data_IF_611026947585
#
_entry.id   IF_611026947585
#
_cell.length_a   1.000
_cell.length_b   1.000
_cell.length_c   1.000
_cell.angle_alpha   90.00
_cell.angle_beta   90.00
_cell.angle_gamma   90.00
#
_symmetry.space_group_name_H-M   'P 1'
#
loop_
_entity.id
_entity.type
_entity.pdbx_description
1 polymer ?
#
# COMPACT_ATOMS: atom_id res chain seq x y z
N UNK A 1 -16.77 -44.35 -6.22
CA UNK A 1 -15.19 -43.76 -6.48
C UNK A 1 -14.57 -42.82 -7.17
N UNK A 2 -14.55 -41.33 -6.44
CA UNK A 2 -14.83 -40.38 -7.31
C UNK A 2 -13.28 -40.09 -7.09
N UNK A 3 -12.25 -40.12 -8.40
CA UNK A 3 -10.92 -40.01 -8.67
C UNK A 3 -11.08 -38.29 -8.47
N UNK A 4 -10.29 -37.59 -7.52
CA UNK A 4 -10.18 -36.70 -7.40
C UNK A 4 -9.02 -36.53 -8.08
N UNK A 5 -9.31 -35.71 -9.25
CA UNK A 5 -7.80 -35.03 -10.27
C UNK A 5 -7.43 -34.32 -9.48
N UNK A 6 -6.00 -34.86 -8.79
CA UNK A 6 -5.05 -33.85 -8.36
C UNK A 6 -4.86 -32.99 -9.79
N UNK A 7 -5.08 -31.64 -9.77
CA UNK A 7 -4.63 -30.80 -10.52
C UNK A 7 -3.34 -30.50 -10.25
N UNK A 8 -2.55 -30.30 -11.16
CA UNK A 8 -1.11 -30.02 -11.46
C UNK A 8 -0.97 -29.14 -11.71
N UNK A 9 -0.61 -28.62 -10.14
CA UNK A 9 -0.06 -26.74 -9.87
C UNK A 9 0.28 -26.26 -11.26
N UNK A 10 -0.06 -25.62 -11.93
CA UNK A 10 0.56 -24.94 -12.62
C UNK A 10 1.91 -24.15 -12.36
N UNK A 11 2.83 -24.43 -12.93
CA UNK A 11 4.32 -23.65 -12.37
C UNK A 11 4.02 -21.71 -12.47
N UNK A 12 4.31 -21.39 -11.35
CA UNK A 12 4.37 -20.03 -11.47
C UNK A 12 5.41 -19.31 -12.31
N UNK A 13 4.32 -18.33 -13.14
CA UNK A 13 5.31 -17.45 -14.35
C UNK A 13 5.71 -16.60 -14.05
N UNK A 14 6.67 -15.56 -14.45
CA UNK A 14 6.75 -14.42 -14.23
C UNK A 14 6.81 -13.93 -15.55
N UNK A 15 5.46 -12.41 -15.38
CA UNK A 15 4.91 -12.33 -16.69
C UNK A 15 5.47 -10.54 -16.63
N UNK A 16 5.62 -10.04 -15.82
CA UNK A 16 6.72 -8.14 -15.94
C UNK A 16 8.61 -8.31 -15.76
N UNK A 17 9.21 -8.93 -16.96
CA UNK A 17 10.53 -8.81 -16.19
C UNK A 17 11.52 -7.39 -16.56
N UNK A 18 10.35 -6.37 -16.95
CA UNK A 18 10.76 -5.14 -17.33
C UNK A 18 10.70 -4.27 -15.83
N UNK A 19 9.54 -4.86 -15.16
CA UNK A 19 9.70 -4.00 -13.71
C UNK A 19 10.92 -3.93 -12.99
N UNK A 20 11.47 -3.44 -12.32
CA UNK A 20 12.61 -3.46 -11.26
C UNK A 20 12.51 -3.28 -9.74
N UNK A 21 11.52 -2.45 -9.60
CA UNK A 21 11.62 -2.75 -8.14
C UNK A 21 10.02 -3.22 -7.53
N UNK A 22 9.82 -4.24 -8.11
CA UNK A 22 8.62 -5.30 -8.01
C UNK A 22 8.75 -6.25 -9.03
N UNK A 23 8.32 -7.20 -8.36
CA UNK A 23 8.42 -8.38 -9.13
C UNK A 23 6.83 -9.06 -9.37
N UNK A 24 6.05 -9.64 -10.59
CA UNK A 24 4.83 -9.89 -10.87
C UNK A 24 4.77 -11.39 -11.62
N UNK A 25 4.23 -12.15 -10.83
CA UNK A 25 4.24 -13.84 -11.26
C UNK A 25 2.34 -13.55 -11.07
N UNK A 26 2.14 -15.05 -11.90
CA UNK A 26 1.15 -15.49 -12.21
C UNK A 26 1.00 -16.80 -12.19
N UNK A 27 -0.33 -17.31 -11.24
CA UNK A 27 -0.60 -19.03 -11.48
C UNK A 27 -1.41 -19.43 -11.05
N UNK A 28 -2.51 -20.20 -12.09
CA UNK A 28 -4.37 -20.04 -11.06
C UNK A 28 -5.10 -19.42 -11.48
N UNK A 29 -4.42 -17.78 -12.25
CA UNK A 29 -5.57 -17.34 -12.47
C UNK A 29 -5.31 -16.11 -11.70
N UNK A 30 -4.10 -16.21 -10.23
CA UNK A 30 -3.83 -14.90 -9.57
C UNK A 30 -2.57 -14.72 -9.93
N UNK A 31 -2.72 -13.23 -10.29
CA UNK A 31 -1.32 -12.49 -10.27
C UNK A 31 -0.55 -12.18 -8.94
N UNK A 32 0.23 -12.25 -8.45
CA UNK A 32 0.87 -11.83 -7.41
C UNK A 32 2.29 -10.59 -7.62
N UNK A 33 1.78 -9.45 -7.30
CA UNK A 33 2.81 -8.16 -7.30
C UNK A 33 3.40 -8.30 -5.94
N UNK A 34 4.60 -8.37 -6.12
CA UNK A 34 5.65 -8.50 -4.92
C UNK A 34 7.18 -7.33 -4.45
N UNK A 35 6.54 -6.82 -3.91
CA UNK A 35 8.06 -5.18 -3.84
C UNK A 35 8.91 -6.19 -3.46
N UNK A 36 9.92 -5.94 -4.60
CA UNK A 36 11.53 -6.55 -4.24
C UNK A 36 11.88 -5.17 -2.94
N UNK A 37 13.11 -5.73 -2.67
CA UNK A 37 14.32 -4.96 -1.67
C UNK A 37 14.31 -4.33 -2.69
N UNK A 38 14.84 -2.57 -1.88
CA UNK A 38 14.59 -1.54 -2.46
C UNK A 38 16.32 -1.59 -3.24
N UNK A 39 16.09 -1.62 -4.96
CA UNK A 39 17.25 -0.65 -5.75
C UNK A 39 16.94 0.43 -5.58
N UNK A 40 16.55 1.45 -4.70
CA UNK A 40 16.09 2.74 -4.95
C UNK A 40 17.13 3.83 -5.99
N UNK A 41 18.41 3.25 -5.51
CA UNK A 41 19.55 4.26 -6.53
C UNK A 41 20.35 3.39 -7.06
N UNK A 42 20.09 3.72 -8.17
CA UNK A 42 21.71 2.85 -8.85
C UNK A 42 22.91 3.33 -8.37
N UNK A 43 23.62 2.35 -8.70
CA UNK A 43 25.25 2.26 -7.78
C UNK A 43 25.97 3.64 -8.43
N UNK A 44 25.48 4.55 -9.54
CA UNK A 44 25.98 5.83 -9.84
C UNK A 44 25.16 6.85 -8.89
N UNK A 45 24.69 6.73 -8.04
CA UNK A 45 23.42 7.78 -6.91
C UNK A 45 22.19 8.41 -8.30
N UNK A 46 22.26 7.70 -9.17
CA UNK A 46 21.07 7.95 -9.89
C UNK A 46 19.66 7.44 -9.56
N UNK A 47 18.56 8.16 -9.94
CA UNK A 47 17.37 7.26 -9.06
C UNK A 47 16.88 6.37 -10.11
N UNK A 48 15.93 5.52 -10.00
CA UNK A 48 15.50 4.68 -10.57
C UNK A 48 14.16 5.72 -10.81
N UNK A 49 14.21 5.31 -12.08
CA UNK A 49 12.32 6.05 -12.69
C UNK A 49 12.22 4.92 -13.78
N UNK A 50 11.02 4.93 -13.94
CA UNK A 50 10.20 4.74 -12.89
C UNK A 50 10.50 4.64 -11.22
N UNK A 51 10.36 4.82 -10.59
CA UNK A 51 9.94 4.61 -8.94
C UNK A 51 9.02 3.19 -8.73
N UNK A 52 8.56 2.47 -7.24
CA UNK A 52 7.73 1.60 -7.00
C UNK A 52 6.26 2.24 -6.99
N UNK A 53 6.18 3.97 -6.63
CA UNK A 53 4.29 4.09 -7.13
C UNK A 53 4.15 4.00 -8.87
N UNK A 54 5.04 4.53 -9.38
CA UNK A 54 4.78 4.05 -11.08
C UNK A 54 4.51 3.04 -11.69
N UNK A 55 5.56 1.99 -11.22
CA UNK A 55 5.64 0.47 -11.15
C UNK A 55 4.67 -0.20 -10.98
N UNK A 56 3.79 -0.24 -9.47
CA UNK A 56 2.68 -0.51 -9.22
C UNK A 56 1.40 -0.46 -10.19
N UNK A 57 1.57 1.36 -10.09
CA UNK A 57 0.84 1.35 -11.23
C UNK A 57 0.15 1.11 -12.83
N UNK A 58 1.81 0.60 -13.54
CA UNK A 58 2.28 0.46 -14.64
C UNK A 58 1.68 -1.54 -14.35
N UNK A 59 2.01 -1.96 -13.76
CA UNK A 59 1.39 -3.70 -13.47
C UNK A 59 0.60 -3.81 -13.05
N UNK A 60 -0.04 -2.92 -12.69
CA UNK A 60 -2.02 -2.93 -12.51
C UNK A 60 -2.91 -2.18 -13.63
N UNK A 61 -2.40 -1.91 -14.49
CA UNK A 61 -2.73 -1.16 -15.59
C UNK A 61 -2.83 -2.35 -16.69
N UNK A 62 -1.57 -2.90 -16.69
CA UNK A 62 -1.44 -4.31 -17.74
C UNK A 62 -2.33 -5.87 -17.00
N UNK A 63 -2.33 -6.07 -15.61
CA UNK A 63 -3.02 -6.58 -15.10
C UNK A 63 -4.88 -6.64 -15.21
N UNK A 64 -4.82 -5.30 -15.42
CA UNK A 64 -6.73 -4.72 -16.01
C UNK A 64 -7.06 -5.64 -16.76
N UNK A 65 -6.30 -5.26 -18.10
CA UNK A 65 -6.82 -6.13 -18.90
C UNK A 65 -5.73 -7.53 -19.47
N UNK A 66 -5.44 -7.87 -18.50
CA UNK A 66 -5.20 -9.57 -18.70
C UNK A 66 -6.14 -10.40 -18.53
N UNK A 67 -6.74 -10.92 -19.48
CA UNK A 67 -7.91 -12.06 -19.64
C UNK A 67 -7.47 -13.59 -18.83
N UNK A 68 -6.07 -13.34 -18.47
CA UNK A 68 -5.33 -14.67 -17.66
C UNK A 68 -5.54 -14.21 -16.35
N UNK A 69 -5.86 -12.84 -15.70
CA UNK A 69 -5.88 -12.88 -14.66
C UNK A 69 -7.01 -12.53 -14.05
N UNK A 70 -7.97 -12.93 -12.78
CA UNK A 70 -8.72 -12.41 -12.22
C UNK A 70 -8.48 -12.16 -10.78
N UNK A 71 -7.63 -12.46 -9.83
CA UNK A 71 -7.65 -11.54 -8.86
C UNK A 71 -6.02 -11.39 -8.48
N UNK A 72 -5.93 -10.33 -8.26
CA UNK A 72 -4.53 -9.71 -7.48
C UNK A 72 -4.10 -9.78 -5.92
N UNK A 73 -2.86 -10.02 -6.22
CA UNK A 73 -2.34 -10.18 -4.65
C UNK A 73 -1.45 -8.94 -4.32
N UNK A 74 -1.33 -8.38 -3.58
CA UNK A 74 -0.04 -7.26 -3.11
C UNK A 74 0.48 -8.07 -2.65
N UNK A 75 1.91 -8.35 -1.77
CA UNK A 75 2.68 -8.43 -0.94
C UNK A 75 4.05 -7.90 -0.95
N UNK A 76 4.67 -8.16 0.13
CA UNK A 76 6.16 -7.59 0.29
C UNK A 76 7.58 -8.87 0.30
N UNK A 77 8.54 -8.35 0.49
CA UNK A 77 9.41 -9.78 1.07
C UNK A 77 9.92 -9.52 2.65
N UNK A 78 10.17 -10.80 2.31
CA UNK A 78 10.68 -10.76 3.93
C UNK A 78 9.50 -10.89 4.96
N UNK A 79 10.10 -10.24 5.86
CA UNK A 79 9.44 -9.36 7.35
C UNK A 79 8.80 -8.23 7.03
N UNK A 80 8.76 -7.80 6.07
CA UNK A 80 8.80 -6.37 5.09
C UNK A 80 7.60 -6.37 4.14
N UNK A 81 6.08 -5.74 4.41
CA UNK A 81 5.23 -5.32 3.28
C UNK A 81 5.90 -4.47 2.62
N UNK A 82 5.39 -2.89 3.13
CA UNK A 82 6.04 -1.89 2.38
C UNK A 82 6.38 -0.73 3.77
N UNK A 83 7.48 -0.91 3.58
CA UNK A 83 7.83 0.15 5.18
C UNK A 83 8.49 1.88 4.74
N UNK A 84 8.81 1.70 3.57
CA UNK A 84 9.17 3.40 2.29
C UNK A 84 8.22 3.37 1.25
N UNK A 85 8.28 4.54 0.85
CA UNK A 85 7.67 4.75 0.07
C UNK A 85 8.71 5.13 -1.18
N UNK A 86 8.69 5.57 -2.22
CA UNK A 86 9.67 5.98 -2.94
C UNK A 86 11.06 7.23 -2.50
N UNK A 87 11.36 6.62 -1.10
CA UNK A 87 12.53 7.76 -1.00
C UNK A 87 13.40 7.91 -1.50
N UNK A 88 13.87 8.87 -2.06
CA UNK A 88 14.66 9.16 -2.70
C UNK A 88 15.55 10.00 -2.12
N UNK A 89 17.16 9.92 -1.75
CA UNK A 89 17.81 10.48 -0.77
C UNK A 89 18.11 11.83 -1.37
N UNK A 90 17.87 12.47 -2.20
CA UNK A 90 17.69 13.97 -2.78
C UNK A 90 15.91 14.45 -2.55
N UNK A 91 15.08 14.19 -1.24
CA UNK A 91 13.90 14.59 -0.95
C UNK A 91 14.39 16.03 -0.86
N UNK A 92 15.96 16.55 -0.35
CA UNK A 92 15.81 17.81 -0.60
C UNK A 92 16.24 18.40 -2.17
N UNK A 93 15.43 19.11 -2.64
CA UNK A 93 15.11 19.97 -3.52
C UNK A 93 13.71 18.96 -4.56
N UNK A 94 13.10 19.00 -4.56
CA UNK A 94 12.24 18.92 -5.24
C UNK A 94 11.88 19.83 -6.44
N UNK A 95 12.28 19.57 -7.67
CA UNK A 95 11.54 20.64 -9.29
C UNK A 95 10.14 20.21 -8.78
N UNK A 96 9.51 21.35 -9.69
CA UNK A 96 8.17 21.16 -9.68
C UNK A 96 7.84 19.63 -10.66
N UNK A 97 8.50 19.75 -11.50
CA UNK A 97 8.96 18.31 -12.45
C UNK A 97 8.55 17.37 -11.10
N UNK A 98 9.40 16.74 -10.24
CA UNK A 98 9.58 15.77 -9.75
C UNK A 98 8.17 15.22 -8.81
N UNK A 99 7.56 16.31 -8.61
CA UNK A 99 6.34 16.59 -7.73
C UNK A 99 5.15 15.98 -8.63
N UNK A 100 5.01 16.69 -9.96
CA UNK A 100 4.48 16.43 -10.88
C UNK A 100 3.94 14.94 -11.07
N UNK A 101 5.48 14.64 -11.06
CA UNK A 101 5.82 12.80 -11.59
C UNK A 101 5.06 12.01 -10.47
N UNK A 102 5.51 12.64 -9.53
CA UNK A 102 4.75 11.81 -8.10
C UNK A 102 3.52 11.73 -7.85
N UNK A 103 2.94 13.15 -8.01
CA UNK A 103 1.57 13.35 -8.03
C UNK A 103 0.49 12.56 -9.18
N UNK A 104 1.23 12.14 -10.17
CA UNK A 104 0.75 11.25 -11.57
C UNK A 104 0.81 9.57 -10.93
N UNK A 105 2.18 9.49 -10.39
CA UNK A 105 2.18 8.13 -10.12
C UNK A 105 1.08 7.46 -9.11
N UNK A 106 1.10 8.62 -8.01
CA UNK A 106 0.39 7.97 -7.08
C UNK A 106 -1.05 7.97 -7.31
N UNK A 107 -1.69 9.29 -7.79
CA UNK A 107 -3.18 9.25 -8.39
C UNK A 107 -3.65 8.29 -9.31
N UNK A 108 -2.48 7.84 -10.09
CA UNK A 108 -2.63 6.82 -11.36
C UNK A 108 -2.70 5.08 -10.51
N UNK A 109 -2.07 5.13 -9.76
CA UNK A 109 -1.76 3.92 -8.74
C UNK A 109 -3.29 3.53 -7.98
N UNK A 110 -3.52 4.38 -6.98
CA UNK A 110 -4.82 4.69 -6.37
C UNK A 110 -6.36 4.64 -6.92
N UNK A 111 -5.88 5.04 -8.17
CA UNK A 111 -7.25 4.64 -9.62
C UNK A 111 -7.49 3.71 -9.91
N UNK A 112 -6.55 3.04 -9.94
CA UNK A 112 -6.36 1.54 -10.59
C UNK A 112 -6.72 0.70 -9.56
N UNK A 113 -6.45 0.63 -8.69
CA UNK A 113 -7.10 0.33 -7.44
C UNK A 113 -8.29 -0.24 -7.24
N UNK A 114 -8.65 1.60 -7.21
CA UNK A 114 -10.25 1.72 -7.23
C UNK A 114 -11.04 1.03 -8.05
N UNK A 115 -10.73 1.33 -9.73
CA UNK A 115 -11.59 1.29 -10.57
C UNK A 115 -11.21 -0.10 -11.49
N UNK A 116 -9.99 -1.11 -11.04
CA UNK A 116 -9.56 -2.14 -11.51
C UNK A 116 -11.02 -3.11 -11.16
N UNK A 117 -11.31 -4.30 -11.95
CA UNK A 117 -12.76 -4.89 -11.53
C UNK A 117 -12.23 -6.34 -10.50
N UNK A 118 -10.64 -6.28 -11.24
CA UNK A 118 -10.27 -7.86 -10.08
C UNK A 118 -11.07 -7.36 -9.04
N UNK A 119 -11.02 -8.39 -7.72
CA UNK A 119 -10.45 -7.96 -6.50
C UNK A 119 -8.94 -7.95 -6.18
N UNK A 120 -8.28 -7.14 -5.25
CA UNK A 120 -7.18 -6.75 -5.13
C UNK A 120 -7.17 -7.22 -3.84
N UNK A 121 -6.05 -8.27 -3.00
CA UNK A 121 -5.86 -8.61 -1.61
C UNK A 121 -4.44 -7.82 -1.80
N UNK A 122 -4.55 -6.94 -0.13
CA UNK A 122 -3.24 -7.06 0.68
C UNK A 122 -2.82 -8.26 1.29
N UNK A 123 -1.91 -8.79 1.11
CA UNK A 123 -1.26 -10.16 1.88
C UNK A 123 -0.15 -9.33 2.65
N UNK A 124 -0.19 -9.16 4.01
CA UNK A 124 0.08 -8.17 4.30
C UNK A 124 1.65 -9.51 5.23
N UNK A 125 2.82 -9.38 4.79
CA UNK A 125 3.64 -10.66 5.41
C UNK A 125 4.46 -9.72 6.01
N UNK A 126 4.27 -8.24 6.61
CA UNK A 126 5.42 -7.68 8.07
C UNK A 126 5.27 -5.95 7.96
N UNK A 127 6.16 -5.83 8.04
CA UNK A 127 6.07 -4.46 8.52
C UNK A 127 5.44 -3.66 7.87
N UNK A 128 4.59 -2.07 7.54
CA UNK A 128 3.62 -1.24 6.83
C UNK A 128 3.95 -0.51 7.36
N UNK A 129 4.31 0.76 6.71
CA UNK A 129 4.37 1.97 6.90
C UNK A 129 4.10 3.49 5.69
N UNK A 130 3.55 4.60 6.38
CA UNK A 130 3.39 5.31 4.92
C UNK A 130 2.85 5.21 3.81
N UNK A 131 3.56 5.10 2.87
CA UNK A 131 2.23 4.59 1.64
C UNK A 131 1.77 3.21 1.49
N UNK A 132 3.05 2.28 2.00
CA UNK A 132 2.35 1.12 2.33
C UNK A 132 1.65 0.66 3.41
N UNK A 133 0.50 1.93 4.13
CA UNK A 133 -0.28 2.11 4.76
C UNK A 133 -1.53 2.31 3.88
N UNK A 134 -1.36 3.87 3.35
CA UNK A 134 -2.35 3.81 2.39
C UNK A 134 -2.60 2.74 1.43
N UNK A 135 -1.99 2.30 0.85
CA UNK A 135 -1.62 1.12 -0.35
C UNK A 135 -2.42 -0.12 0.36
N UNK A 136 -2.37 -0.80 1.80
CA UNK A 136 -3.35 -1.45 2.34
C UNK A 136 -4.60 -1.40 2.64
N UNK A 137 -5.01 0.03 3.04
CA UNK A 137 -6.16 0.21 3.05
C UNK A 137 -7.05 0.80 1.88
N UNK A 138 -6.57 0.78 0.38
CA UNK A 138 -6.57 0.84 -0.73
C UNK A 138 -7.32 -0.18 -0.95
N UNK A 139 -6.52 -1.28 -0.82
CA UNK A 139 -7.00 -2.65 -1.06
C UNK A 139 -8.64 -3.02 -0.82
N UNK A 140 -9.05 -4.18 -1.56
CA UNK A 140 -10.13 -4.81 -1.40
C UNK A 140 -10.59 -5.58 -0.03
N UNK A 141 -9.18 -6.38 -0.12
CA UNK A 141 -9.33 -7.32 1.04
C UNK A 141 -7.81 -7.20 2.20
N UNK A 142 -7.92 -7.68 3.06
CA UNK A 142 -6.34 -7.29 3.79
C UNK A 142 -6.28 -8.19 4.50
N UNK A 143 -5.61 -9.53 4.46
CA UNK A 143 -4.71 -10.30 5.15
C UNK A 143 -3.44 -10.70 5.65
N UNK A 144 -3.46 -10.26 6.72
CA UNK A 144 -1.72 -10.27 7.90
C UNK A 144 -1.65 -11.06 8.59
N UNK A 145 -0.16 -11.18 8.56
CA UNK A 145 0.21 -11.39 9.86
C UNK A 145 -0.07 -10.99 11.18
N UNK A 146 -0.19 -11.73 12.29
CA UNK A 146 -1.28 -11.33 13.23
C UNK A 146 0.33 -10.18 14.17
N UNK A 147 1.34 -10.35 13.96
CA UNK A 147 2.52 -9.70 14.57
C UNK A 147 3.11 -8.45 13.82
N UNK A 148 2.34 -8.17 12.43
CA UNK A 148 2.74 -7.10 11.57
C UNK A 148 2.12 -5.68 11.97
N UNK A 149 3.42 -4.94 12.01
CA UNK A 149 2.94 -3.51 12.33
C UNK A 149 3.00 -2.75 11.55
N UNK A 150 1.28 -2.42 11.69
CA UNK A 150 0.73 -1.20 10.86
C UNK A 150 1.03 0.46 11.59
N UNK A 151 1.61 1.34 10.82
CA UNK A 151 1.57 2.96 11.19
C UNK A 151 1.96 3.46 9.94
N UNK A 152 1.16 4.80 10.49
CA UNK A 152 1.82 6.24 9.46
C UNK A 152 2.31 7.10 10.57
N UNK A 153 3.81 7.38 9.55
CA UNK A 153 4.84 8.17 10.12
C UNK A 153 5.23 9.41 9.87
N UNK A 154 4.13 9.62 9.32
CA UNK A 154 3.93 10.89 8.20
C UNK A 154 3.96 11.92 9.61
N UNK A 155 3.25 12.43 10.31
CA UNK A 155 3.73 13.66 11.32
C UNK A 155 4.56 13.24 12.96
N UNK A 156 4.86 11.18 12.81
CA UNK A 156 5.55 11.02 13.57
C UNK A 156 5.83 9.78 14.02
N UNK A 157 6.29 9.11 15.00
CA UNK A 157 6.71 7.63 15.48
C UNK A 157 5.30 7.88 17.13
N UNK A 158 4.72 6.47 17.21
CA UNK A 158 3.85 6.30 17.67
C UNK A 158 4.12 6.42 19.91
N UNK A 159 5.15 6.60 19.72
CA UNK A 159 5.64 6.40 20.95
C UNK A 159 6.06 8.33 21.53
N UNK A 160 5.33 9.12 21.25
CA UNK A 160 5.23 10.47 21.55
C UNK A 160 6.14 11.41 21.34
N UNK A 161 7.24 10.56 20.57
CA UNK A 161 8.72 11.13 20.49
C UNK A 161 9.14 11.81 18.73
N UNK A 162 8.18 12.77 18.23
CA UNK A 162 8.41 12.83 16.42
C UNK A 162 9.60 12.58 16.68
N UNK A 163 10.40 12.05 15.80
CA UNK A 163 12.04 11.90 15.49
C UNK A 163 12.12 13.52 14.53
N UNK A 164 12.68 14.27 15.49
CA UNK A 164 12.93 15.58 15.29
C UNK A 164 13.99 15.09 14.27
N UNK A 165 14.24 16.00 13.12
CA UNK A 165 15.71 15.71 12.31
C UNK A 165 15.36 14.40 11.68
N UNK A 166 14.40 13.60 11.52
CA UNK A 166 14.66 12.62 10.31
C UNK A 166 13.80 12.98 9.60
N UNK A 167 14.51 12.47 8.35
CA UNK A 167 13.24 12.88 6.68
C UNK A 167 12.33 11.83 6.83
N UNK A 168 11.27 12.83 6.45
CA UNK A 168 9.83 12.01 6.48
C UNK A 168 9.10 12.59 8.14
N UNK A 169 9.37 13.28 8.81
CA UNK A 169 8.76 13.59 10.14
C UNK A 169 8.00 14.42 9.88
N UNK A 170 6.92 15.17 10.51
CA UNK A 170 6.13 16.48 10.62
C UNK A 170 5.55 16.56 8.95
N UNK A 171 5.01 15.55 8.13
CA UNK A 171 4.39 16.09 6.88
C UNK A 171 2.94 15.50 7.19
N UNK A 172 2.08 16.29 5.84
CA UNK A 172 0.96 15.32 5.89
C UNK A 172 0.81 14.15 5.15
N UNK A 173 0.43 12.97 5.71
CA UNK A 173 -0.29 12.03 4.91
C UNK A 173 -0.93 12.25 4.02
N UNK A 174 -0.45 12.78 3.21
CA UNK A 174 -1.23 13.27 1.64
C UNK A 174 -0.68 12.38 0.67
N UNK A 175 -0.21 11.35 0.54
CA UNK A 175 0.07 10.35 -0.05
C UNK A 175 -1.00 9.15 -0.19
N UNK A 176 -2.34 9.10 0.24
CA UNK A 176 -3.76 8.62 0.39
C UNK A 176 -4.21 8.04 2.24
N UNK A 177 -3.14 8.51 3.01
CA UNK A 177 -3.35 8.06 4.22
C UNK A 177 -4.64 9.01 5.18
N UNK A 178 -4.76 10.09 4.59
CA UNK A 178 -6.10 10.96 4.80
C UNK A 178 -7.44 10.74 4.47
N UNK A 179 -7.41 9.57 3.25
CA UNK A 179 -8.39 9.12 2.50
C UNK A 179 -8.82 7.85 3.03
N UNK A 180 -7.75 6.71 2.81
CA UNK A 180 -8.30 5.73 2.85
C UNK A 180 -8.11 5.07 4.55
N UNK A 181 -7.25 5.35 5.52
CA UNK A 181 -7.70 4.98 6.99
C UNK A 181 -9.04 5.54 7.36
N UNK A 182 -9.50 6.74 7.22
CA UNK A 182 -10.87 6.98 8.48
C UNK A 182 -11.73 5.98 7.56
N UNK A 183 -11.79 5.38 6.40
CA UNK A 183 -13.09 4.54 5.62
C UNK A 183 -12.91 3.33 6.24
N UNK A 184 -11.44 2.47 6.83
CA UNK A 184 -11.76 1.62 7.74
C UNK A 184 -11.81 1.78 9.26
N UNK A 185 -11.51 2.60 9.89
CA UNK A 185 -11.32 3.03 11.48
C UNK A 185 -12.39 3.80 11.53
N UNK A 186 -12.96 3.71 12.68
CA UNK A 186 -13.84 5.63 13.10
C UNK A 186 -12.89 6.62 13.56
N UNK A 187 -13.08 7.50 13.53
CA UNK A 187 -12.68 9.07 13.02
C UNK A 187 -11.50 9.49 14.69
N UNK A 188 -11.71 8.40 15.90
CA UNK A 188 -10.92 8.89 16.65
C UNK A 188 -10.16 7.73 16.33
N UNK A 189 -10.14 6.42 16.41
CA UNK A 189 -8.89 5.62 15.84
C UNK A 189 -7.64 6.30 14.79
N UNK A 190 -8.46 6.98 13.68
CA UNK A 190 -7.65 7.49 12.63
C UNK A 190 -6.91 8.64 12.92
N UNK A 191 -7.60 9.14 13.65
CA UNK A 191 -6.66 10.17 14.16
C UNK A 191 -5.62 9.94 14.79
N UNK A 192 -5.67 9.05 16.26
CA UNK A 192 -4.55 7.94 16.57
C UNK A 192 -3.72 7.69 15.75
N UNK A 193 -4.04 7.35 14.89
CA UNK A 193 -3.10 6.38 14.09
C UNK A 193 -2.43 7.25 12.74
N UNK A 194 -3.08 8.21 12.74
CA UNK A 194 -2.22 9.25 11.39
C UNK A 194 -1.72 10.32 11.94
N UNK A 195 -2.20 10.99 13.15
CA UNK A 195 -1.66 12.75 14.17
C UNK A 195 -1.01 11.72 14.97
N UNK A 196 -0.86 10.93 15.60
CA UNK A 196 0.24 10.41 16.97
C UNK A 196 0.99 9.64 16.35
N UNK A 197 0.82 8.68 14.99
CA UNK A 197 1.56 7.60 14.56
C UNK A 197 1.46 6.12 15.68
N UNK A 198 0.07 6.01 16.11
CA UNK A 198 -0.47 5.44 16.86
C UNK A 198 0.72 3.70 16.08
N UNK A 199 1.17 2.86 16.69
CA UNK A 199 1.34 1.25 15.60
C UNK A 199 0.36 0.35 16.35
N UNK A 200 -0.17 0.19 15.04
CA UNK A 200 -0.85 -1.45 15.84
C UNK A 200 -0.79 -3.18 15.22
N UNK A 201 -0.63 -3.62 15.54
CA UNK A 201 -0.42 -5.01 14.96
C UNK A 201 -1.29 -5.58 14.24
N UNK A 202 -1.59 -6.64 13.32
CA UNK A 202 -2.27 -6.97 12.37
C UNK A 202 -3.63 -7.82 13.35
N UNK A 203 -3.07 -8.45 14.42
CA UNK A 203 -4.09 -8.78 15.74
C UNK A 203 -4.90 -7.92 16.04
N UNK A 204 -4.10 -6.99 16.51
CA UNK A 204 -5.25 -5.31 16.93
C UNK A 204 -6.56 -4.97 15.86
N UNK A 205 -5.85 -5.06 14.50
CA UNK A 205 -6.67 -4.40 13.81
C UNK A 205 -7.97 -5.42 13.19
N UNK A 206 -7.51 -6.67 12.84
CA UNK A 206 -8.37 -8.14 13.33
C UNK A 206 -9.73 -7.63 14.18
N UNK A 207 -8.85 -7.93 15.55
CA UNK A 207 -9.71 -7.81 16.68
C UNK A 207 -11.39 -6.62 16.72
N UNK A 208 -10.16 -5.33 15.80
CA UNK A 208 -11.62 -3.82 16.16
C UNK A 208 -12.33 -4.20 14.74
N UNK A 209 -12.09 -5.51 14.06
CA UNK A 209 -13.08 -5.44 12.39
C UNK A 209 -12.48 -4.59 11.61
N UNK A 210 -11.39 -4.18 11.37
CA UNK A 210 -10.73 -3.43 10.19
C UNK A 210 -9.95 -4.56 9.61
N UNK A 211 -9.50 -5.26 9.47
CA UNK A 211 -8.65 -5.93 8.09
C UNK A 211 -9.90 -7.20 8.30
N UNK A 212 -9.63 -8.10 7.19
CA UNK A 212 -10.66 -9.59 7.01
C UNK A 212 -9.47 -10.73 7.77
N UNK A 213 -8.69 -10.62 8.23
CA UNK A 213 -8.09 -11.98 8.82
C UNK A 213 -6.61 -11.40 9.16
N UNK A 214 -5.99 -11.83 10.49
CA UNK A 214 -4.88 -11.90 10.90
C UNK A 214 -4.07 -13.41 11.37
N UNK A 215 -3.38 -13.51 11.27
CA UNK A 215 -3.21 -15.44 11.54
C UNK A 215 -1.33 -15.35 11.55
N UNK A 216 -0.99 -16.52 12.11
CA UNK A 216 0.60 -16.37 12.51
C UNK A 216 1.49 -16.65 10.83
N UNK A 217 2.35 -16.41 11.12
CA UNK A 217 3.43 -15.79 9.82
C UNK A 217 3.22 -17.61 9.03
N UNK A 218 3.67 -18.67 9.18
CA UNK A 218 3.56 -19.98 9.07
C UNK A 218 1.85 -20.25 8.40
N UNK A 219 0.87 -19.50 8.11
CA UNK A 219 -0.65 -19.83 7.85
C UNK A 219 -0.81 -18.63 7.01
N UNK A 220 0.17 -17.43 6.58
CA UNK A 220 -0.47 -16.31 6.21
C UNK A 220 -0.97 -16.92 4.52
N UNK A 221 0.38 -17.42 3.85
CA UNK A 221 0.01 -18.21 2.51
C UNK A 221 -1.20 -18.79 2.51
N UNK A 222 -1.66 -19.85 3.22
CA UNK A 222 -2.52 -20.39 3.48
C UNK A 222 -4.03 -20.18 3.50
N UNK A 223 -4.20 -18.94 4.45
CA UNK A 223 -5.09 -18.42 4.46
C UNK A 223 -5.34 -17.44 3.18
N UNK A 224 -4.59 -16.21 2.31
CA UNK A 224 -4.28 -15.87 1.43
C UNK A 224 -5.27 -16.82 0.22
N UNK A 225 -4.51 -17.98 -0.08
CA UNK A 225 -4.79 -18.82 -0.96
C UNK A 225 -6.38 -19.57 -0.85
N UNK A 226 -7.07 -19.46 0.35
CA UNK A 226 -8.20 -19.86 0.51
C UNK A 226 -9.10 -18.49 0.30
N UNK A 227 -9.01 -17.49 0.61
CA UNK A 227 -9.46 -16.17 0.43
C UNK A 227 -9.18 -16.19 -1.64
N UNK A 228 -8.22 -16.38 -2.01
CA UNK A 228 -7.90 -16.36 -3.55
C UNK A 228 -9.19 -17.22 -4.29
N UNK A 229 -9.17 -18.42 -3.63
CA UNK A 229 -9.98 -19.44 -4.07
C UNK A 229 -11.22 -19.12 -3.93
N UNK A 230 -11.82 -18.49 -2.71
CA UNK A 230 -12.97 -18.58 -2.79
C UNK A 230 -13.55 -17.24 -3.87
N UNK A 231 -13.00 -15.95 -4.13
CA UNK A 231 -13.14 -15.36 -5.03
C UNK A 231 -13.02 -15.98 -6.78
N UNK A 232 -12.39 -16.52 -6.85
CA UNK A 232 -12.24 -17.63 -7.94
C UNK A 232 -13.54 -18.26 -8.39
N UNK A 233 -13.87 -18.84 -7.13
CA UNK A 233 -15.32 -19.45 -7.65
C UNK A 233 -16.05 -18.78 -7.70
N UNK A 234 -16.26 -17.39 -7.57
CA UNK A 234 -17.08 -16.77 -8.09
C UNK A 234 -17.73 -16.02 -9.45
N UNK A 235 -18.94 -15.63 -9.79
CA UNK A 235 -18.99 -15.56 -11.56
C UNK A 235 -18.06 -13.94 -11.39
N UNK A 236 -17.59 -14.00 -12.33
CA UNK A 236 -16.21 -13.02 -12.13
C UNK A 236 -17.10 -11.35 -12.89
N UNK A 237 -18.38 -11.61 -13.57
CA UNK A 237 -19.27 -10.07 -13.86
C UNK A 237 -19.88 -9.46 -12.64
N UNK A 238 -20.12 -10.55 -11.91
CA UNK A 238 -21.12 -10.05 -10.87
C UNK A 238 -20.23 -9.81 -9.29
N UNK A 239 -18.83 -10.32 -9.58
CA UNK A 239 -17.82 -9.53 -8.83
C UNK A 239 -17.33 -8.69 -8.81
N UNK A 240 -17.21 -8.19 -10.67
CA UNK A 240 -16.81 -6.74 -10.95
C UNK A 240 -17.46 -5.89 -11.11
N UNK A 241 -19.08 -5.35 -10.56
CA UNK A 241 -19.62 -4.85 -11.04
C UNK A 241 -20.12 -4.66 -9.38
N UNK A 242 -19.97 -5.50 -8.51
CA UNK A 242 -19.99 -5.34 -7.02
C UNK A 242 -19.00 -4.44 -6.84
N UNK A 243 -18.00 -4.71 -6.73
CA UNK A 243 -17.01 -4.03 -6.80
C UNK A 243 -16.80 -2.36 -7.37
N UNK A 244 -17.36 -2.16 -8.37
CA UNK A 244 -17.57 -0.78 -9.29
C UNK A 244 -18.69 -0.59 -8.19
N UNK A 245 -19.87 -1.06 -7.86
CA UNK A 245 -20.77 -0.46 -7.37
C UNK A 245 -20.15 0.29 -5.54
N UNK A 246 -19.23 -0.93 -5.07
CA UNK A 246 -18.97 -0.57 -3.99
C UNK A 246 -17.83 0.38 -3.80
N UNK A 247 -17.05 0.22 -4.44
CA UNK A 247 -15.76 1.48 -4.76
C UNK A 247 -16.19 2.88 -5.58
N UNK A 248 -17.39 3.34 -5.76
CA UNK A 248 -17.82 4.64 -5.86
C UNK A 248 -17.80 5.60 -4.68
N UNK A 249 -18.18 5.13 -3.09
CA UNK A 249 -18.07 6.13 -2.14
C UNK A 249 -16.18 6.37 -1.63
N UNK A 250 -15.29 5.25 -2.92
CA UNK A 250 -13.73 5.27 -2.89
C UNK A 250 -13.28 6.12 -3.91
N UNK A 251 -13.98 6.24 -5.31
CA UNK A 251 -13.80 7.18 -5.71
C UNK A 251 -14.25 8.56 -5.91
N UNK A 252 -15.15 8.39 -4.92
CA UNK A 252 -15.73 9.80 -4.68
C UNK A 252 -14.55 10.64 -4.20
N UNK A 253 -14.05 10.32 -2.37
CA UNK A 253 -13.62 10.37 -1.87
C UNK A 253 -12.31 10.36 -2.05
N UNK A 254 -11.99 9.72 -2.92
CA UNK A 254 -10.48 10.19 -3.42
C UNK A 254 -10.31 11.28 -4.51
N UNK A 255 -11.02 11.33 -5.58
CA UNK A 255 -11.52 12.31 -6.10
C UNK A 255 -11.88 14.02 -5.68
N UNK A 256 -11.91 14.06 -4.43
CA UNK A 256 -12.51 15.14 -3.40
C UNK A 256 -11.01 15.73 -2.59
N UNK A 257 -10.26 14.77 -2.82
CA UNK A 257 -9.56 14.83 -1.55
C UNK A 257 -7.49 14.59 -1.61
N UNK A 258 -7.37 13.70 -2.87
CA UNK A 258 -6.56 13.33 -3.21
C UNK A 258 -5.58 14.52 -3.67
N UNK A 259 -5.70 15.39 -4.49
CA UNK A 259 -4.81 16.57 -5.29
C UNK A 259 -4.60 17.68 -3.77
N UNK A 260 -5.49 17.77 -3.31
CA UNK A 260 -5.27 18.51 -1.87
C UNK A 260 -4.57 18.21 -0.97
N UNK A 261 -4.69 17.00 -0.46
CA UNK A 261 -3.62 16.61 0.48
C UNK A 261 -2.84 15.93 -0.18
N UNK A 262 -1.92 15.69 -1.29
CA UNK A 262 -0.83 15.55 -1.78
C UNK A 262 0.06 17.15 -1.78
N UNK A 263 -1.00 18.13 -2.02
CA UNK A 263 -0.49 19.37 -1.92
C UNK A 263 -0.48 20.01 -0.95
N UNK A 264 -0.68 19.84 0.26
CA UNK A 264 -0.34 20.27 1.18
C UNK A 264 0.94 19.21 1.62
N UNK A 265 1.17 18.20 1.52
CA UNK A 265 1.91 17.51 1.70
C UNK A 265 3.23 17.88 1.40
N UNK A 266 3.18 18.27 0.06
CA UNK A 266 4.26 19.04 -0.82
C UNK A 266 5.19 20.63 -0.72
N UNK A 267 3.92 21.10 0.07
CA UNK A 267 4.11 22.68 1.08
C UNK A 267 4.50 22.35 1.95
N UNK A 268 4.52 21.28 3.17
CA UNK A 268 4.50 21.04 4.12
C UNK A 268 6.39 20.57 4.27
N UNK A 269 6.07 19.76 2.89
CA UNK A 269 7.74 18.96 2.76
C UNK A 269 9.30 20.45 2.82
N UNK A 270 8.36 21.63 2.24
CA UNK A 270 8.89 22.48 2.13
C UNK A 270 9.39 23.34 3.02
N UNK A 271 8.33 23.46 4.18
CA UNK A 271 8.77 23.71 5.54
C UNK A 271 9.45 23.06 5.92
N UNK A 272 9.50 22.00 6.17
CA UNK A 272 9.75 20.74 7.25
C UNK A 272 11.15 21.10 7.27
N UNK A 273 12.09 21.93 6.79
CA UNK A 273 13.40 22.07 7.37
C UNK A 273 13.40 23.64 8.26
N UNK A 274 12.17 23.93 8.31
CA UNK A 274 11.88 25.10 9.18
C UNK A 274 11.93 25.10 10.27
N UNK A 275 11.51 24.07 11.06
CA UNK A 275 10.70 23.67 11.91
C UNK A 275 11.52 22.65 13.26
N UNK A 276 12.64 22.49 12.36
CA UNK A 276 13.76 20.96 12.87
C UNK A 276 14.33 21.75 14.56
N UNK A 277 14.70 22.92 15.07
CA UNK A 277 15.10 23.13 15.82
C UNK A 277 13.61 23.08 16.94
N UNK A 278 13.77 21.91 17.73
CA UNK A 278 12.77 22.45 19.12
C UNK A 278 13.38 23.66 20.15
N UNK A 279 12.32 24.93 20.02
CA UNK A 279 11.97 25.89 20.96
C UNK A 279 12.28 24.92 22.08
N UNK A 280 13.57 25.63 22.52
CA UNK A 280 14.39 24.84 23.91
C UNK A 280 13.55 24.19 25.05
N UNK A 281 13.20 22.98 25.34
CA UNK A 281 12.20 22.70 26.38
C UNK A 281 12.88 23.56 27.89
N UNK A 282 11.70 24.37 27.69
CA UNK A 282 11.66 24.66 29.18
C UNK A 282 11.26 24.18 29.98
N UNK A 283 11.83 23.09 30.92
CA UNK A 283 11.62 22.90 32.25
C UNK A 283 10.80 23.46 32.78
N UNK A 284 9.17 23.08 32.63
CA UNK A 284 8.45 23.41 34.39
C UNK A 284 8.65 22.95 35.23
#
# INVERSE_FOLDING_TARGET
VIKTDYQQETPREEIMDDLRTIAVTRQNGCATIRFTPPLLVHKDGQSIRPGRHRELGIALDRLRFDNETRVIVITGEDDVFCMTGDNHPHFHGHTPDHTWDGLQALQHTFQLIIETEKPIIAKVNGGVKGFGSSLVFACDFIVAREDAVFCDHHLGMGDGNPPVGRPGAGIVPGDGGTIFVPMHMSPALAREYLWLGKQLTGKQLYDRGIINEAVPADQLDGVCDKLVDALMRRPPYALAFSKRTFNRIYAERFNLMFDLGYAYEMMNKEQHGRYVEPRGTTTL
#
